data_IF_528246432613
#
_entry.id   IF_528246432613
#
_cell.length_a   1.000
_cell.length_b   1.000
_cell.length_c   1.000
_cell.angle_alpha   90.00
_cell.angle_beta   90.00
_cell.angle_gamma   90.00
#
_symmetry.space_group_name_H-M   'P 1'
#
loop_
_entity.id
_entity.type
_entity.pdbx_description
1 polymer ?
#
# COMPACT_ATOMS: atom_id res chain seq x y z
N UNK A 1 -24.89 -2.45 14.76
CA UNK A 1 -25.21 -1.02 14.43
C UNK A 1 -24.60 -0.14 14.71
N UNK A 2 -24.07 1.25 14.55
CA UNK A 2 -23.66 2.18 15.09
C UNK A 2 -24.01 2.99 14.07
N UNK A 3 -25.12 4.19 13.98
CA UNK A 3 -24.96 5.43 13.36
C UNK A 3 -24.57 6.40 13.85
N UNK A 4 -24.14 7.56 13.57
CA UNK A 4 -24.22 8.62 14.17
C UNK A 4 -26.03 9.52 13.66
N UNK A 5 -26.06 10.40 14.59
CA UNK A 5 -27.24 11.17 14.98
C UNK A 5 -26.88 12.76 15.16
N UNK A 6 -26.87 13.23 13.90
CA UNK A 6 -26.95 14.81 14.09
C UNK A 6 -26.13 15.47 14.01
N UNK A 7 -25.51 16.40 13.07
CA UNK A 7 -24.86 17.43 12.67
C UNK A 7 -25.35 18.58 13.52
N UNK A 8 -25.10 19.35 15.03
CA UNK A 8 -26.16 20.32 15.49
C UNK A 8 -25.16 21.23 14.88
N UNK A 9 -25.41 22.49 14.61
CA UNK A 9 -24.39 24.33 14.07
C UNK A 9 -23.77 24.40 15.51
N UNK A 10 -22.35 24.39 15.50
CA UNK A 10 -21.75 24.76 16.28
C UNK A 10 -21.19 23.68 17.39
N UNK A 11 -20.22 22.60 17.05
CA UNK A 11 -19.22 22.00 17.60
C UNK A 11 -19.43 20.71 17.58
N UNK A 12 -18.43 20.08 16.54
CA UNK A 12 -18.07 18.73 17.06
C UNK A 12 -18.97 17.49 16.74
N UNK A 13 -18.68 16.26 15.61
CA UNK A 13 -19.54 15.26 15.33
C UNK A 13 -19.12 14.38 16.85
N UNK A 14 -20.38 13.24 17.25
CA UNK A 14 -20.34 12.17 18.31
C UNK A 14 -20.56 11.29 18.07
N UNK A 15 -20.03 10.59 18.34
CA UNK A 15 -20.12 8.47 18.26
C UNK A 15 -20.27 8.53 19.99
N UNK A 16 -21.87 7.07 19.28
CA UNK A 16 -22.22 6.96 20.73
C UNK A 16 -21.21 5.74 20.88
N UNK A 17 -20.78 4.80 22.24
CA UNK A 17 -20.49 3.81 22.14
C UNK A 17 -20.77 3.54 23.84
N UNK A 18 -21.59 2.22 23.87
CA UNK A 18 -22.22 1.92 25.29
C UNK A 18 -22.60 2.48 26.39
N UNK A 19 -23.81 3.62 25.74
CA UNK A 19 -24.59 4.11 26.72
C UNK A 19 -24.04 5.99 26.82
N UNK A 20 -22.57 6.23 26.15
CA UNK A 20 -21.78 7.37 26.50
C UNK A 20 -22.09 8.35 24.99
N UNK A 21 -22.03 9.37 24.93
CA UNK A 21 -21.29 9.74 23.64
C UNK A 21 -20.03 10.59 23.45
N UNK A 22 -19.21 10.38 23.07
CA UNK A 22 -17.80 10.51 23.00
C UNK A 22 -17.87 12.01 21.77
N UNK A 23 -17.35 13.02 21.69
CA UNK A 23 -16.29 13.92 20.84
C UNK A 23 -15.87 12.63 20.08
N UNK A 24 -15.91 12.75 18.58
CA UNK A 24 -15.27 12.00 17.42
C UNK A 24 -13.72 12.88 17.35
N UNK A 25 -12.72 11.87 17.26
CA UNK A 25 -11.33 12.59 17.22
C UNK A 25 -11.64 13.23 15.59
N UNK A 26 -10.66 14.13 15.00
CA UNK A 26 -10.61 14.16 13.50
C UNK A 26 -10.54 13.57 13.00
N UNK A 27 -9.56 12.49 12.94
CA UNK A 27 -9.54 11.37 11.96
C UNK A 27 -10.67 10.60 12.10
N UNK A 28 -11.49 10.64 13.36
CA UNK A 28 -13.23 9.69 12.91
C UNK A 28 -13.71 10.77 12.60
N UNK A 29 -13.93 11.84 12.40
CA UNK A 29 -14.79 12.85 11.47
C UNK A 29 -14.50 12.75 9.98
N UNK A 30 -12.99 12.62 9.62
CA UNK A 30 -12.14 12.55 8.48
C UNK A 30 -12.58 10.82 8.02
N UNK A 31 -12.45 10.13 8.43
CA UNK A 31 -13.07 8.94 7.92
C UNK A 31 -14.43 8.56 7.90
N UNK A 32 -15.10 9.21 8.66
CA UNK A 32 -16.95 9.54 8.69
C UNK A 32 -17.17 10.42 7.11
N UNK A 33 -16.52 11.48 6.93
CA UNK A 33 -16.65 12.35 5.78
C UNK A 33 -15.94 11.59 4.33
N UNK A 34 -14.52 11.10 4.56
CA UNK A 34 -14.11 10.00 3.56
C UNK A 34 -15.13 9.29 3.16
N UNK A 35 -16.07 8.06 4.11
CA UNK A 35 -17.05 7.54 3.89
C UNK A 35 -18.14 7.72 3.04
N UNK A 36 -18.23 9.29 2.99
CA UNK A 36 -19.64 9.61 1.92
C UNK A 36 -19.09 9.82 0.39
N UNK A 37 -17.55 9.73 -0.07
CA UNK A 37 -16.84 10.44 -1.41
C UNK A 37 -16.01 9.19 -1.52
N UNK A 38 -15.37 8.83 -2.49
CA UNK A 38 -14.29 8.10 -3.24
C UNK A 38 -13.45 8.86 -3.04
N UNK A 39 -12.26 8.68 -1.90
CA UNK A 39 -10.97 9.32 -1.12
C UNK A 39 -9.91 9.21 -2.42
N UNK A 40 -9.52 10.33 -2.73
CA UNK A 40 -8.37 10.64 -3.80
C UNK A 40 -7.09 11.05 -3.06
N UNK A 41 -6.59 10.15 -2.36
CA UNK A 41 -4.83 11.45 -1.27
C UNK A 41 -3.77 10.41 -2.63
N UNK A 42 -4.22 9.43 -3.68
CA UNK A 42 -3.64 8.75 -4.11
C UNK A 42 -3.20 9.83 -5.76
N UNK A 43 -4.12 10.92 -5.74
CA UNK A 43 -3.98 11.98 -6.69
C UNK A 43 -3.37 12.99 -6.28
N UNK A 44 -3.33 13.40 -5.09
CA UNK A 44 -2.75 14.27 -3.94
C UNK A 44 -1.10 15.02 -4.46
N UNK A 45 -1.10 16.07 -5.18
CA UNK A 45 0.73 16.67 -5.14
C UNK A 45 1.01 16.78 -4.16
N UNK A 46 2.50 16.30 -4.63
CA UNK A 46 3.76 15.30 -3.17
C UNK A 46 4.53 17.24 -3.66
N UNK A 47 4.19 18.57 -2.64
CA UNK A 47 4.75 19.88 -2.90
C UNK A 47 6.20 20.39 -3.08
N UNK A 48 6.81 19.31 -2.42
CA UNK A 48 8.32 18.93 -2.49
C UNK A 48 9.18 18.45 -3.32
N UNK A 49 8.04 17.92 -3.82
CA UNK A 49 8.98 16.76 -5.04
C UNK A 49 8.87 17.25 -6.42
N UNK A 50 9.83 17.59 -7.17
CA UNK A 50 9.84 17.87 -8.81
C UNK A 50 9.81 17.07 -9.36
N UNK A 51 9.52 17.13 -10.66
CA UNK A 51 9.39 15.77 -11.75
C UNK A 51 10.95 15.45 -11.93
N UNK A 52 12.06 15.85 -11.86
CA UNK A 52 13.57 15.21 -12.02
C UNK A 52 13.74 14.32 -10.56
N UNK A 53 12.35 13.97 -9.62
CA UNK A 53 12.24 13.12 -8.61
C UNK A 53 12.02 11.70 -9.60
N UNK A 54 10.82 11.88 -10.10
CA UNK A 54 10.70 10.73 -10.95
C UNK A 54 11.69 10.20 -11.96
N UNK A 55 11.66 8.73 -11.77
CA UNK A 55 12.36 8.07 -12.81
C UNK A 55 11.55 7.80 -14.27
N UNK A 56 12.16 8.32 -15.26
CA UNK A 56 11.34 8.59 -16.31
C UNK A 56 11.66 7.14 -17.28
N UNK A 57 12.73 6.77 -17.02
CA UNK A 57 12.61 5.27 -17.87
C UNK A 57 11.40 4.36 -17.14
N UNK A 58 11.05 4.07 -16.06
CA UNK A 58 10.17 3.30 -15.30
C UNK A 58 8.96 3.72 -15.73
N UNK A 59 8.61 5.14 -15.86
CA UNK A 59 7.57 5.95 -16.82
C UNK A 59 7.00 5.11 -18.30
N UNK A 60 8.49 5.51 -18.89
CA UNK A 60 8.71 5.06 -20.18
C UNK A 60 8.36 3.61 -21.09
N UNK A 61 8.56 2.57 -19.73
CA UNK A 61 8.20 1.39 -19.50
C UNK A 61 7.09 0.92 -19.16
N UNK A 62 6.31 1.96 -18.39
CA UNK A 62 4.60 1.48 -17.95
C UNK A 62 3.95 2.39 -19.07
N UNK A 63 4.36 3.34 -19.59
CA UNK A 63 3.66 3.84 -20.87
C UNK A 63 3.86 2.83 -22.10
N UNK A 64 4.90 2.36 -22.36
CA UNK A 64 5.10 1.23 -23.36
C UNK A 64 4.12 -0.04 -23.02
N UNK A 65 4.12 -0.08 -22.10
CA UNK A 65 2.88 -1.26 -21.38
C UNK A 65 1.79 -0.84 -21.58
N UNK A 66 1.61 0.07 -21.52
CA UNK A 66 0.19 0.59 -21.73
C UNK A 66 -0.56 1.03 -23.26
N UNK A 67 0.40 0.94 -24.30
CA UNK A 67 0.24 1.14 -25.76
C UNK A 67 -0.02 0.09 -26.41
N UNK A 68 0.69 -1.31 -25.77
CA UNK A 68 0.49 -2.44 -26.25
C UNK A 68 -0.74 -2.89 -25.67
N UNK A 69 -1.50 -2.79 -24.48
CA UNK A 69 -2.73 -3.15 -24.09
C UNK A 69 -3.46 -2.54 -24.23
N UNK A 70 -3.54 -1.36 -24.77
CA UNK A 70 -4.55 -0.71 -25.45
C UNK A 70 -4.06 0.43 -26.67
N UNK A 71 -3.87 -0.60 -27.78
CA UNK A 71 -3.17 0.41 -28.74
C UNK A 71 -4.25 1.46 -29.55
N UNK A 72 -5.29 1.60 -28.86
CA UNK A 72 -6.63 2.85 -29.25
C UNK A 72 -6.89 3.88 -28.55
N UNK A 73 -5.61 3.96 -27.65
CA UNK A 73 -5.46 4.84 -26.36
C UNK A 73 -4.73 6.29 -27.13
N UNK A 74 -4.86 6.91 -27.86
CA UNK A 74 -4.19 8.16 -28.32
C UNK A 74 -3.79 9.35 -27.50
N UNK A 75 -4.33 9.57 -26.51
CA UNK A 75 -3.72 10.32 -24.85
C UNK A 75 -2.22 9.65 -24.86
N UNK A 76 -2.12 8.66 -25.31
CA UNK A 76 -0.49 7.98 -24.64
C UNK A 76 0.68 8.67 -26.10
N UNK A 77 0.07 9.08 -26.66
CA UNK A 77 0.79 9.67 -27.99
C UNK A 77 1.55 11.29 -28.08
N UNK A 78 0.55 11.94 -27.22
CA UNK A 78 0.46 13.39 -27.07
C UNK A 78 2.02 13.54 -26.32
N UNK A 79 2.48 14.98 -25.84
CA UNK A 79 3.42 15.65 -25.12
C UNK A 79 3.05 15.33 -24.02
N UNK A 80 4.58 14.62 -23.35
CA UNK A 80 5.20 14.44 -22.18
C UNK A 80 4.36 14.69 -20.96
N UNK A 81 4.24 15.95 -21.07
CA UNK A 81 3.42 16.56 -19.78
C UNK A 81 2.28 15.96 -19.64
N UNK A 82 1.07 15.73 -21.20
CA UNK A 82 0.45 15.88 -21.22
C UNK A 82 -0.18 14.47 -20.97
N UNK A 83 0.65 13.46 -21.26
CA UNK A 83 0.48 11.82 -20.94
C UNK A 83 0.86 11.85 -19.12
N UNK A 84 2.08 12.40 -18.62
CA UNK A 84 2.04 12.35 -17.52
C UNK A 84 1.07 12.78 -16.33
N UNK A 85 0.28 14.00 -16.55
CA UNK A 85 -1.23 14.48 -16.30
C UNK A 85 -2.06 14.08 -16.66
N UNK A 86 -2.33 13.20 -17.91
CA UNK A 86 -3.43 11.85 -18.19
C UNK A 86 -3.56 10.77 -17.22
N UNK A 87 -2.41 10.39 -16.99
CA UNK A 87 -2.22 9.17 -16.25
C UNK A 87 -2.18 9.57 -15.09
N UNK A 88 -2.21 10.97 -13.96
CA UNK A 88 -2.00 11.31 -12.73
C UNK A 88 -0.52 10.78 -12.24
N UNK A 89 0.51 10.90 -13.05
CA UNK A 89 1.78 10.87 -12.61
C UNK A 89 1.86 12.25 -12.22
N UNK A 90 2.03 13.06 -12.75
CA UNK A 90 1.77 14.63 -12.30
C UNK A 90 0.50 14.92 -12.23
N UNK A 91 0.30 15.90 -11.07
CA UNK A 91 -0.56 17.29 -11.33
C UNK A 91 -0.19 18.34 -11.45
N UNK A 92 -1.15 19.69 -11.52
CA UNK A 92 -0.41 21.05 -11.31
C UNK A 92 -0.74 21.81 -9.90
N UNK A 93 0.63 22.21 -9.81
CA UNK A 93 0.37 23.40 -9.04
C UNK A 93 1.40 24.38 -9.53
N UNK A 94 0.29 25.53 -9.30
CA UNK A 94 0.73 26.84 -10.11
C UNK A 94 1.11 25.90 -11.94
N UNK A 95 2.47 26.87 -11.88
CA UNK A 95 2.63 26.77 -13.57
C UNK A 95 3.49 25.76 -13.81
N UNK A 96 4.10 24.56 -12.39
CA UNK A 96 4.97 23.32 -12.98
C UNK A 96 3.85 22.72 -12.61
N UNK A 97 4.28 21.32 -13.50
CA UNK A 97 4.10 19.61 -12.99
C UNK A 97 4.71 19.17 -12.00
N UNK A 98 4.07 18.85 -10.91
CA UNK A 98 4.51 18.02 -10.01
C UNK A 98 4.21 16.38 -9.24
N UNK A 99 4.89 15.68 -8.89
CA UNK A 99 4.16 14.22 -9.13
C UNK A 99 3.01 13.89 -7.90
N UNK A 100 2.31 13.34 -8.50
CA UNK A 100 1.36 13.21 -7.19
C UNK A 100 1.79 11.94 -6.72
N UNK A 101 0.88 11.53 -5.08
CA UNK A 101 1.60 10.37 -4.43
C UNK A 101 1.72 9.16 -5.12
N UNK A 102 0.60 8.93 -6.03
CA UNK A 102 0.86 7.22 -6.92
C UNK A 102 2.26 7.39 -7.53
N UNK A 103 2.12 8.76 -8.79
CA UNK A 103 3.14 8.79 -9.35
C UNK A 103 4.26 8.97 -8.51
N UNK A 104 4.58 9.07 -7.48
CA UNK A 104 5.81 9.52 -6.77
C UNK A 104 5.83 7.93 -5.95
N UNK A 105 5.05 7.48 -5.87
CA UNK A 105 4.88 6.03 -5.00
C UNK A 105 5.41 5.13 -6.52
N UNK A 106 4.90 5.01 -7.67
CA UNK A 106 5.19 4.20 -8.47
C UNK A 106 6.20 4.28 -9.39
N UNK A 107 6.59 5.54 -9.39
CA UNK A 107 7.93 5.69 -10.43
C UNK A 107 8.89 7.08 -9.61
N UNK A 108 8.65 7.08 -8.07
CA UNK A 108 10.11 7.82 -7.88
C UNK A 108 11.09 6.88 -7.49
N UNK A 109 12.39 7.60 -8.05
CA UNK A 109 13.64 7.83 -7.21
C UNK A 109 13.75 6.95 -6.05
N UNK A 110 13.50 7.64 -5.35
CA UNK A 110 13.37 7.65 -3.85
C UNK A 110 12.39 8.21 -3.53
N UNK A 111 10.84 7.71 -3.05
CA UNK A 111 9.79 7.96 -2.71
C UNK A 111 10.16 9.26 -1.24
N UNK A 112 10.71 7.87 -0.13
CA UNK A 112 11.18 7.93 0.70
C UNK A 112 11.89 9.33 1.63
N UNK A 113 12.78 10.19 0.89
CA UNK A 113 13.28 11.36 0.72
C UNK A 113 11.68 12.94 1.18
N UNK A 114 10.80 12.23 0.43
CA UNK A 114 9.29 13.17 0.58
C UNK A 114 8.63 12.46 1.82
N UNK A 115 8.24 11.01 1.93
CA UNK A 115 7.68 10.38 2.29
C UNK A 115 7.87 9.04 3.19
N UNK A 116 8.73 9.14 4.28
CA UNK A 116 9.51 8.82 4.80
C UNK A 116 9.23 7.17 5.73
N UNK A 117 7.98 7.34 6.25
CA UNK A 117 7.15 6.38 6.65
C UNK A 117 6.42 5.32 5.08
N UNK A 118 6.12 5.41 4.21
CA UNK A 118 5.66 5.19 3.23
C UNK A 118 6.24 4.22 2.80
N UNK A 119 6.76 2.84 3.28
CA UNK A 119 7.83 1.59 3.76
C UNK A 119 6.79 0.23 3.89
N UNK A 120 8.02 -0.39 3.76
CA UNK A 120 7.53 -1.97 4.40
C UNK A 120 8.60 -1.94 5.36
N UNK A 121 8.18 -2.33 6.36
CA UNK A 121 8.92 -3.34 7.58
C UNK A 121 8.70 -4.34 7.19
N UNK A 122 10.09 -5.21 7.73
CA UNK A 122 10.09 -7.37 7.78
C UNK A 122 10.53 -7.21 9.21
N UNK A 123 9.83 -8.05 10.31
CA UNK A 123 10.71 -8.54 11.02
C UNK A 123 10.39 -9.93 11.30
N UNK A 124 11.00 -10.71 11.98
CA UNK A 124 11.17 -12.17 11.62
C UNK A 124 11.34 -12.48 13.21
N UNK A 125 10.55 -13.16 14.17
CA UNK A 125 10.28 -13.71 15.26
C UNK A 125 11.20 -15.26 15.42
N UNK A 126 11.57 -14.98 16.99
CA UNK A 126 12.13 -16.44 17.10
C UNK A 126 10.54 -17.42 16.58
N UNK A 127 9.60 -17.24 18.25
CA UNK A 127 8.85 -17.82 18.12
C UNK A 127 7.30 -17.91 17.64
N UNK A 128 6.16 -17.94 18.47
CA UNK A 128 4.41 -17.76 17.97
C UNK A 128 4.37 -16.46 18.47
N UNK A 129 5.26 -16.15 19.49
CA UNK A 129 4.99 -14.61 19.91
C UNK A 129 6.12 -13.74 19.87
N UNK A 130 5.73 -12.39 20.19
CA UNK A 130 7.06 -11.47 20.03
C UNK A 130 7.81 -11.38 21.53
N UNK A 131 7.28 -11.63 22.71
CA UNK A 131 7.58 -12.39 24.03
C UNK A 131 8.94 -13.34 23.85
N UNK A 132 8.68 -14.33 22.89
CA UNK A 132 9.78 -15.81 22.77
C UNK A 132 10.96 -15.07 22.14
N UNK A 133 12.45 -15.00 22.71
CA UNK A 133 13.69 -15.07 22.78
C UNK A 133 14.24 -16.15 22.30
N UNK A 134 15.40 -15.78 21.35
CA UNK A 134 16.56 -16.90 20.65
C UNK A 134 17.08 -17.74 22.27
N UNK A 135 17.65 -18.62 21.82
CA UNK A 135 18.55 -19.20 23.06
C UNK A 135 19.57 -18.18 23.75
N UNK A 136 19.68 -17.30 22.85
CA UNK A 136 20.98 -16.23 23.12
C UNK A 136 20.34 -14.92 23.73
N UNK A 137 19.26 -14.63 23.94
CA UNK A 137 18.47 -14.01 23.99
C UNK A 137 17.91 -13.19 22.90
N UNK A 138 18.21 -13.09 22.14
CA UNK A 138 17.83 -11.73 21.09
C UNK A 138 16.09 -12.16 20.99
N UNK A 139 15.68 -10.92 20.24
CA UNK A 139 13.72 -10.65 20.34
C UNK A 139 13.73 -10.50 18.77
N UNK A 140 14.35 -10.92 17.72
CA UNK A 140 14.32 -10.48 16.69
C UNK A 140 15.40 -11.45 15.90
N UNK A 141 15.04 -12.35 15.11
CA UNK A 141 15.98 -13.14 13.95
C UNK A 141 16.47 -12.54 12.77
N UNK A 142 15.64 -11.57 11.88
CA UNK A 142 15.74 -10.61 11.20
C UNK A 142 15.31 -9.34 10.99
N UNK A 143 15.51 -8.20 10.85
CA UNK A 143 14.90 -6.83 10.81
C UNK A 143 15.68 -6.18 9.70
N UNK A 144 13.99 -6.32 8.54
CA UNK A 144 14.50 -5.63 7.40
C UNK A 144 13.30 -4.14 7.20
N UNK A 145 13.64 -3.18 6.23
CA UNK A 145 12.92 -1.87 5.37
C UNK A 145 13.23 -2.19 4.07
N UNK A 146 11.88 -2.28 3.18
CA UNK A 146 11.91 -2.16 2.04
C UNK A 146 11.22 -0.37 1.70
N UNK A 147 12.50 -0.20 1.15
CA UNK A 147 12.16 1.29 0.55
C UNK A 147 12.21 1.67 -1.18
N UNK A 148 11.63 2.70 -1.53
CA UNK A 148 12.04 2.89 -2.83
C UNK A 148 10.46 2.75 -3.41
N UNK A 149 10.58 2.89 -5.03
CA UNK A 149 9.15 2.76 -5.53
C UNK A 149 8.15 1.36 -5.75
N UNK A 150 7.29 1.24 -5.13
CA UNK A 150 6.35 0.60 -4.80
C UNK A 150 6.25 -1.22 -5.56
N UNK A 151 6.80 -0.92 -6.74
CA UNK A 151 7.25 -2.44 -7.47
C UNK A 151 8.20 -2.72 -7.31
N UNK A 152 9.27 -2.14 -6.68
CA UNK A 152 10.87 -2.52 -6.40
C UNK A 152 10.52 -3.29 -4.35
N UNK A 153 10.12 -2.00 -3.84
CA UNK A 153 9.01 -2.79 -2.40
C UNK A 153 8.72 -4.15 -2.07
N UNK A 154 7.74 -4.45 -3.66
CA UNK A 154 6.77 -5.29 -3.41
C UNK A 154 8.15 -6.63 -4.16
N UNK A 155 8.91 -6.55 -4.95
CA UNK A 155 9.57 -7.53 -5.31
C UNK A 155 11.05 -7.83 -4.38
N UNK A 156 11.55 -7.16 -3.68
CA UNK A 156 12.45 -7.25 -2.48
C UNK A 156 11.73 -7.70 -1.45
N UNK A 157 10.62 -7.16 -1.19
CA UNK A 157 9.59 -8.10 0.05
C UNK A 157 9.50 -9.84 -0.15
N UNK A 158 8.75 -9.77 -1.20
CA UNK A 158 8.86 -11.36 -1.94
C UNK A 158 9.76 -12.03 -1.63
N UNK A 159 11.12 -11.11 -2.42
CA UNK A 159 11.89 -12.29 -2.55
C UNK A 159 12.76 -12.96 -0.88
N UNK A 160 12.57 -11.25 -0.19
CA UNK A 160 13.25 -11.55 1.01
C UNK A 160 12.34 -12.54 1.97
N UNK A 161 11.11 -12.71 1.68
CA UNK A 161 10.40 -13.13 2.87
C UNK A 161 10.65 -14.57 1.92
N UNK A 162 10.49 -15.55 0.69
CA UNK A 162 10.78 -16.10 -0.06
C UNK A 162 12.04 -17.09 0.81
N UNK A 163 13.10 -16.09 0.73
CA UNK A 163 14.28 -16.13 1.86
C UNK A 163 13.80 -17.03 3.26
N UNK A 164 13.68 -15.98 3.94
CA UNK A 164 12.86 -16.47 5.46
C UNK A 164 12.69 -17.51 5.44
N UNK A 165 11.77 -17.81 4.63
CA UNK A 165 10.78 -19.24 4.83
C UNK A 165 11.44 -20.45 5.07
N UNK A 166 11.09 -21.55 5.85
CA UNK A 166 11.33 -22.45 6.01
C UNK A 166 11.35 -23.19 4.78
N UNK A 167 12.04 -24.33 4.11
CA UNK A 167 11.99 -25.26 3.11
C UNK A 167 11.97 -26.27 3.46
N UNK A 168 10.39 -27.36 3.13
CA UNK A 168 10.57 -27.97 3.54
C UNK A 168 10.53 -29.45 2.40
N UNK A 169 11.73 -30.31 1.88
CA UNK A 169 12.06 -31.16 1.12
C UNK A 169 11.11 -32.35 1.09
N UNK A 170 10.07 -32.75 -0.01
CA UNK A 170 9.19 -33.57 0.06
C UNK A 170 10.28 -34.39 -1.00
N UNK A 171 10.81 -35.60 -0.94
CA UNK A 171 11.59 -36.90 -1.70
C UNK A 171 10.33 -37.49 -2.35
N UNK A 172 10.30 -37.27 -3.35
CA UNK A 172 9.59 -38.43 -4.49
C UNK A 172 10.09 -38.94 -5.30
N UNK A 173 10.83 -39.73 -5.18
CA UNK A 173 11.42 -41.18 -6.05
C UNK A 173 12.70 -40.54 -5.51
N UNK A 174 13.79 -40.38 -7.11
CA UNK A 174 14.75 -39.71 -7.10
C UNK A 174 14.82 -38.21 -7.42
N UNK A 175 14.14 -37.27 -6.82
CA UNK A 175 13.63 -35.87 -7.10
C UNK A 175 13.49 -35.78 -6.17
N UNK A 176 14.51 -34.41 -5.41
CA UNK A 176 13.96 -33.57 -4.21
C UNK A 176 13.46 -32.25 -4.46
N UNK A 177 12.06 -32.42 -4.01
CA UNK A 177 11.32 -30.61 -4.12
C UNK A 177 11.23 -29.98 -3.40
N UNK A 178 11.44 -29.18 -3.02
CA UNK A 178 11.42 -28.02 -1.78
C UNK A 178 9.85 -27.61 -2.26
N UNK A 179 8.67 -27.30 -0.86
CA UNK A 179 7.91 -27.27 -0.78
C UNK A 179 8.05 -26.06 0.07
N UNK A 180 7.33 -24.43 -0.87
CA UNK A 180 7.05 -23.79 0.36
C UNK A 180 6.31 -23.37 1.08
N UNK A 181 6.50 -22.70 2.58
CA UNK A 181 4.84 -22.95 3.37
C UNK A 181 4.12 -21.71 3.11
N UNK A 182 4.21 -21.19 2.15
CA UNK A 182 3.04 -20.49 1.34
C UNK A 182 3.77 -20.47 -0.15
N UNK A 183 2.39 -20.36 -1.31
CA UNK A 183 2.22 -20.08 -2.61
C UNK A 183 2.80 -18.87 -2.75
N UNK A 184 4.20 -18.52 -3.79
CA UNK A 184 4.24 -17.44 -4.15
C UNK A 184 3.57 -16.39 -4.71
N UNK A 185 2.55 -16.65 -5.88
CA UNK A 185 1.73 -15.86 -6.24
C UNK A 185 0.66 -15.34 -4.77
N UNK A 186 0.06 -16.42 -3.90
CA UNK A 186 -0.09 -15.87 -2.48
C UNK A 186 0.12 -14.96 -1.78
N UNK A 187 1.81 -15.38 -1.64
CA UNK A 187 2.17 -13.81 -0.92
C UNK A 187 2.50 -12.62 -1.67
N UNK A 188 2.51 -12.43 -2.86
CA UNK A 188 3.02 -11.39 -3.74
C UNK A 188 1.39 -10.57 -3.49
N UNK A 189 0.13 -11.16 -4.16
CA UNK A 189 -0.55 -10.88 -3.84
C UNK A 189 -1.32 -10.03 -2.66
N UNK A 190 -0.78 -11.27 -1.51
CA UNK A 190 -1.07 -9.87 -0.04
C UNK A 190 -0.33 -9.18 0.23
N UNK A 191 0.83 -9.04 -0.36
CA UNK A 191 1.64 -7.85 -0.34
C UNK A 191 1.87 -6.66 -1.36
N UNK A 192 0.91 -7.06 -2.35
CA UNK A 192 -0.09 -6.34 -3.33
C UNK A 192 -1.02 -5.84 -2.63
N UNK A 193 -2.03 -6.24 -1.82
CA UNK A 193 -3.26 -5.97 -1.79
C UNK A 193 -2.90 -5.22 0.09
N UNK A 194 -2.19 -5.35 0.73
CA UNK A 194 -1.58 -4.41 1.61
C UNK A 194 -1.37 -3.51 0.95
N UNK A 195 -0.29 -3.03 0.00
CA UNK A 195 0.08 -1.53 -0.34
C UNK A 195 -1.32 -0.83 -1.52
N UNK A 196 -2.08 -1.56 -2.10
CA UNK A 196 -3.33 -1.50 -2.47
C UNK A 196 -4.77 -0.91 -1.89
N UNK A 197 -4.50 -1.01 -0.59
CA UNK A 197 -5.58 -0.95 -0.01
C UNK A 197 -5.20 -0.17 1.46
N UNK A 198 -3.86 0.13 1.44
CA UNK A 198 -3.35 1.36 2.85
C UNK A 198 -3.98 2.62 2.71
N UNK A 199 -4.27 3.28 4.18
CA UNK A 199 -4.74 4.28 3.91
C UNK A 199 -3.59 5.42 3.79
N UNK A 200 -3.61 6.30 2.68
CA UNK A 200 -2.42 7.24 2.39
C UNK A 200 -3.30 8.60 2.34
N UNK A 201 -4.28 9.04 3.65
CA UNK A 201 -4.82 9.77 4.46
C UNK A 201 -3.23 10.78 4.85
N UNK A 202 -3.05 11.89 5.00
CA UNK A 202 -2.46 12.45 5.81
C UNK A 202 -2.00 12.39 7.41
N UNK A 203 -3.30 11.92 7.71
CA UNK A 203 -3.22 10.89 8.90
C UNK A 203 -2.69 10.14 9.53
N UNK A 204 -2.36 8.97 8.57
CA UNK A 204 -2.04 8.17 8.57
C UNK A 204 -0.50 7.86 7.66
N UNK A 205 0.21 8.96 6.84
CA UNK A 205 1.35 8.77 6.34
C UNK A 205 2.30 9.00 7.00
N UNK A 206 2.06 9.08 8.44
CA UNK A 206 3.11 8.67 9.17
C UNK A 206 3.64 7.11 9.92
N UNK A 207 2.55 6.15 9.19
CA UNK A 207 3.10 4.86 8.83
C UNK A 207 3.36 3.90 8.28
N UNK A 208 3.81 2.73 8.60
CA UNK A 208 4.44 1.62 7.64
C UNK A 208 3.77 0.68 7.33
N UNK A 209 3.58 -0.60 6.24
CA UNK A 209 2.95 -1.36 6.48
C UNK A 209 4.07 -2.39 7.00
N UNK A 210 3.58 -3.20 8.12
CA UNK A 210 3.94 -4.16 8.49
C UNK A 210 3.98 -5.79 8.69
N UNK A 211 5.26 -5.96 7.90
CA UNK A 211 5.38 -7.78 7.82
C UNK A 211 5.96 -8.38 8.89
N UNK A 212 5.09 -9.18 9.60
CA UNK A 212 5.56 -10.02 10.88
C UNK A 212 5.64 -11.19 10.59
N UNK A 213 6.98 -12.34 10.81
CA UNK A 213 7.20 -13.68 10.33
C UNK A 213 7.32 -13.97 11.63
N UNK A 214 6.58 -15.16 11.86
CA UNK A 214 6.51 -15.98 13.16
C UNK A 214 6.96 -17.49 12.55
N UNK A 215 6.85 -18.27 13.98
CA UNK A 215 7.25 -19.84 13.54
C UNK A 215 6.10 -20.31 13.16
N UNK A 216 4.90 -19.88 12.93
CA UNK A 216 4.10 -20.83 12.75
C UNK A 216 2.67 -19.51 11.41
N UNK A 217 3.49 -18.54 11.37
CA UNK A 217 2.32 -17.83 10.79
C UNK A 217 3.11 -16.78 9.73
N UNK A 218 2.71 -15.68 8.38
CA UNK A 218 2.95 -14.73 7.97
C UNK A 218 1.81 -13.67 8.32
N UNK A 219 1.92 -12.24 9.21
CA UNK A 219 0.92 -11.31 9.18
C UNK A 219 1.85 -10.11 8.44
N UNK A 220 0.77 -9.58 7.16
CA UNK A 220 0.71 -8.39 7.03
C UNK A 220 -0.42 -7.50 7.22
N UNK A 221 0.13 -6.22 8.05
CA UNK A 221 -0.75 -5.52 8.64
C UNK A 221 -0.56 -4.21 7.63
N UNK A 222 -1.60 -3.54 7.11
CA UNK A 222 -1.48 -2.59 6.57
C UNK A 222 -2.59 -1.41 7.40
N UNK A 223 -1.70 -0.01 7.02
CA UNK A 223 -2.42 0.85 8.01
C UNK A 223 -4.14 1.81 7.42
N UNK A 224 -4.89 1.47 7.93
CA UNK A 224 -5.91 2.01 7.82
C UNK A 224 -7.30 1.26 7.91
N UNK A 225 -7.14 0.09 8.33
CA UNK A 225 -8.07 -0.91 8.60
C UNK A 225 -9.56 -1.04 7.43
N UNK A 226 -10.15 -1.54 7.33
CA UNK A 226 -11.30 -1.31 6.24
C UNK A 226 -11.70 -0.55 5.52
N UNK A 227 -12.14 -0.25 4.43
CA UNK A 227 -12.79 0.84 3.99
C UNK A 227 -14.26 0.66 3.14
N UNK A 228 -15.09 1.44 3.37
CA UNK A 228 -16.33 1.49 2.40
C UNK A 228 -17.83 0.69 3.43
N UNK A 229 -17.96 -0.11 2.64
CA UNK A 229 -19.11 -0.87 3.48
C UNK A 229 -18.29 -2.28 3.52
N UNK A 230 -17.03 -2.70 3.60
CA UNK A 230 -16.49 -3.71 3.94
C UNK A 230 -16.31 -3.79 5.13
N UNK A 231 -17.23 -4.93 5.37
CA UNK A 231 -16.77 -6.01 6.58
C UNK A 231 -15.32 -7.14 6.65
N UNK A 232 -15.50 -7.52 7.61
CA UNK A 232 -14.42 -9.07 7.56
C UNK A 232 -15.22 -10.39 7.00
N UNK A 233 -16.52 -9.71 6.77
CA UNK A 233 -17.70 -10.88 6.48
C UNK A 233 -17.80 -10.86 4.94
N UNK A 234 -17.58 -10.02 3.91
CA UNK A 234 -17.56 -9.27 2.80
C UNK A 234 -16.26 -9.05 1.71
N UNK A 235 -15.37 -9.14 2.54
CA UNK A 235 -13.65 -8.60 1.75
C UNK A 235 -13.79 -9.23 0.65
N UNK A 236 -14.49 -10.26 0.40
CA UNK A 236 -13.93 -10.76 -0.75
C UNK A 236 -14.77 -10.89 -1.89
N UNK A 237 -15.74 -10.31 -1.69
CA UNK A 237 -17.48 -9.45 -2.81
C UNK A 237 -17.30 -8.42 -2.86
N UNK A 238 -17.24 -7.07 -1.95
CA UNK A 238 -16.81 -6.27 -2.15
C UNK A 238 -15.35 -4.91 -2.52
N UNK A 239 -15.47 -4.30 -3.77
CA UNK A 239 -14.48 -3.77 -4.20
C UNK A 239 -14.81 -2.37 -3.65
N UNK A 240 -14.77 -1.58 -2.78
CA UNK A 240 -14.00 -0.68 -2.15
C UNK A 240 -12.43 -0.33 -2.24
N UNK A 241 -12.30 0.23 -3.38
CA UNK A 241 -10.89 0.57 -3.47
C UNK A 241 -10.60 2.13 -2.79
N UNK A 242 -10.00 2.55 -2.10
CA UNK A 242 -9.08 3.73 -1.32
C UNK A 242 -8.70 4.64 -2.29
N UNK A 243 -7.38 3.89 -3.27
CA UNK A 243 -6.42 4.33 -3.49
C UNK A 243 -6.48 4.13 -5.58
N UNK A 244 -7.88 4.33 -6.03
CA UNK A 244 -8.06 3.98 -8.01
C UNK A 244 -6.84 4.54 -8.61
N UNK A 245 -5.74 5.36 -8.81
CA UNK A 245 -5.13 5.47 -9.41
C UNK A 245 -3.80 4.70 -9.37
N UNK A 246 -3.51 4.24 -7.89
CA UNK A 246 -2.44 3.42 -7.38
C UNK A 246 -2.36 2.14 -8.14
N UNK A 247 -4.15 1.62 -7.71
CA UNK A 247 -4.15 0.00 -8.17
C UNK A 247 -4.10 0.36 -10.02
N UNK A 248 -4.62 1.28 -10.28
CA UNK A 248 -4.90 1.20 -11.96
C UNK A 248 -3.15 0.57 -12.25
N UNK A 249 -2.08 2.06 -11.75
CA UNK A 249 -1.01 2.21 -11.86
C UNK A 249 -0.18 0.20 -11.87
N UNK A 250 -0.68 -0.21 -10.48
CA UNK A 250 -0.30 -1.64 -10.70
C UNK A 250 -0.48 -2.86 -11.15
N UNK A 251 -2.29 -2.68 -11.78
CA UNK A 251 -2.51 -3.46 -12.49
C UNK A 251 -1.60 -3.39 -13.74
N UNK A 252 -1.24 -2.74 -14.29
CA UNK A 252 -0.46 -2.32 -15.86
C UNK A 252 1.02 -3.21 -15.57
N UNK A 253 1.57 -3.26 -14.53
CA UNK A 253 2.33 -3.79 -14.22
C UNK A 253 2.52 -5.58 -13.65
N UNK A 254 1.44 -6.09 -13.70
CA UNK A 254 1.31 -7.65 -13.44
C UNK A 254 0.60 -8.18 -14.86
#
# INVERSE_FOLDING_TARGET
>A
HRWPQGLRGNGGAYLRSGGTDRSMTDYEIFGYISSRGQPKHDEDVITDAVLDDIDMELVDQYVNQLRTARPRAGYLDEPREDVLTGLHICGHDGARGKPTLAGLLMFGKFPQEFLPQLMMTFVQYYGTTEEERTPRGERFLDNQRFEGPIPEMIDWAESHILGAMRKSSLIDGVFRRDVLEYPQEALREAIANAVAHRDYSSYVRGSYIQIRMYADRLEIQSPGGLFGNVTTENIEEEQSTRNARLMRMMEALH
#
